data_IF_257928579161
#
_entry.id   IF_257928579161
#
_cell.length_a   1.000
_cell.length_b   1.000
_cell.length_c   1.000
_cell.angle_alpha   90.00
_cell.angle_beta   90.00
_cell.angle_gamma   90.00
#
_symmetry.space_group_name_H-M   'P 1'
#
loop_
_entity.id
_entity.type
_entity.pdbx_description
1 polymer ?
#
# COMPACT_ATOMS: atom_id res chain seq x y z
N UNK A 1 -16.27 -28.73 6.22
CA UNK A 1 -16.07 -28.00 5.24
C UNK A 1 -16.05 -26.28 5.75
N UNK A 2 -14.65 -26.08 5.71
CA UNK A 2 -14.51 -24.51 6.68
C UNK A 2 -14.40 -23.61 4.88
N UNK A 3 -15.56 -22.72 4.58
CA UNK A 3 -14.62 -21.28 3.99
C UNK A 3 -13.62 -20.72 4.87
N UNK A 4 -12.91 -20.02 3.79
CA UNK A 4 -11.96 -19.09 3.93
C UNK A 4 -12.40 -17.71 3.16
N UNK A 5 -12.32 -16.65 3.97
CA UNK A 5 -12.69 -15.25 3.29
C UNK A 5 -11.50 -14.12 4.07
N UNK A 6 -11.03 -13.71 3.06
CA UNK A 6 -10.05 -12.89 3.71
C UNK A 6 -9.74 -11.73 2.36
N UNK A 7 -9.67 -10.63 2.88
CA UNK A 7 -8.85 -9.24 1.55
C UNK A 7 -7.26 -9.77 1.40
N UNK A 8 -6.65 -9.88 0.33
CA UNK A 8 -5.35 -9.69 -0.01
C UNK A 8 -4.77 -8.56 -0.18
N UNK A 9 -5.27 -7.50 -1.03
CA UNK A 9 -4.94 -5.79 -1.28
C UNK A 9 -6.25 -5.27 -0.73
N UNK A 10 -6.28 -4.22 -0.21
CA UNK A 10 -6.53 -3.10 -0.06
C UNK A 10 -6.23 -2.15 -0.40
N UNK A 11 -7.17 -1.48 -1.53
CA UNK A 11 -6.09 -0.11 -1.68
C UNK A 11 -7.56 1.03 -2.42
N UNK A 12 -6.78 2.23 -2.64
CA UNK A 12 -7.72 3.77 -2.52
C UNK A 12 -7.01 3.96 -3.47
N UNK A 13 -7.67 4.81 -4.89
CA UNK A 13 -7.05 6.15 -5.35
C UNK A 13 -7.25 7.45 -5.14
N UNK A 14 -6.62 8.00 -4.32
CA UNK A 14 -7.01 9.33 -3.58
C UNK A 14 -6.06 10.59 -4.07
N UNK A 15 -6.33 11.85 -4.59
CA UNK A 15 -5.39 12.71 -4.26
C UNK A 15 -3.86 12.47 -5.63
N UNK A 16 -4.64 11.49 -6.76
CA UNK A 16 -3.43 11.14 -7.21
C UNK A 16 -2.46 10.36 -6.34
N UNK A 17 -3.06 9.29 -5.45
CA UNK A 17 -1.85 8.88 -4.92
C UNK A 17 -2.46 7.04 -4.85
N UNK A 18 -1.68 6.15 -4.53
CA UNK A 18 -2.46 4.76 -4.35
C UNK A 18 -1.84 4.45 -2.90
N UNK A 19 -3.39 4.61 -2.09
CA UNK A 19 -3.38 4.20 -0.94
C UNK A 19 -3.39 2.87 -0.56
N UNK A 20 -2.49 2.15 0.10
CA UNK A 20 -2.55 0.76 0.45
C UNK A 20 -2.88 0.73 1.65
N UNK A 21 -4.73 0.17 2.21
CA UNK A 21 -4.90 0.00 3.45
C UNK A 21 -4.76 -1.44 3.79
N UNK A 22 -4.62 -2.10 3.41
CA UNK A 22 -4.25 -3.67 3.84
C UNK A 22 -3.32 -4.06 2.38
N UNK A 23 -2.19 -4.93 2.93
CA UNK A 23 -1.60 -5.80 1.84
C UNK A 23 -1.10 -7.27 3.53
N UNK A 24 -1.05 -8.19 2.19
CA UNK A 24 -1.20 -9.73 2.85
C UNK A 24 -0.28 -10.62 2.10
N UNK A 25 0.20 -10.02 0.98
CA UNK A 25 0.98 -10.66 0.01
C UNK A 25 2.99 -10.59 0.77
N UNK A 26 3.43 -11.64 1.19
CA UNK A 26 4.58 -11.50 1.91
C UNK A 26 5.71 -10.43 1.60
N UNK A 27 5.67 -10.28 -0.02
CA UNK A 27 6.90 -9.55 -0.34
C UNK A 27 6.33 -8.39 -0.43
N UNK A 28 4.84 -8.00 -0.12
CA UNK A 28 4.12 -6.67 -0.40
C UNK A 28 4.25 -6.50 -1.77
N UNK A 29 2.73 -5.62 -1.98
CA UNK A 29 3.03 -4.82 -3.56
C UNK A 29 3.37 -4.13 -4.08
N UNK A 30 4.37 -2.81 -2.61
CA UNK A 30 4.88 -1.82 -3.21
C UNK A 30 5.92 -2.10 -4.86
N UNK A 31 6.25 -3.67 -4.34
CA UNK A 31 8.10 -3.38 -5.47
C UNK A 31 7.06 -3.44 -7.07
N UNK A 32 6.49 -4.18 -7.17
CA UNK A 32 5.83 -4.39 -8.61
C UNK A 32 4.84 -2.58 -8.82
N UNK A 33 4.26 -2.34 -8.15
CA UNK A 33 3.99 -0.94 -8.41
C UNK A 33 5.34 0.18 -8.84
N UNK A 34 6.73 0.00 -7.91
CA UNK A 34 7.78 0.72 -8.56
C UNK A 34 8.09 0.52 -9.80
N UNK A 35 8.25 -1.06 -10.03
CA UNK A 35 8.74 -1.54 -11.27
C UNK A 35 7.87 -1.23 -12.21
N UNK A 36 6.57 -1.29 -12.11
CA UNK A 36 5.54 -0.99 -13.14
C UNK A 36 5.60 0.57 -13.14
N UNK A 37 6.63 1.57 -12.92
CA UNK A 37 6.84 3.01 -12.90
C UNK A 37 6.02 3.91 -11.97
N UNK A 38 5.41 3.56 -11.08
CA UNK A 38 4.56 4.59 -10.05
C UNK A 38 5.89 4.88 -9.03
N UNK A 39 6.16 6.23 -9.00
CA UNK A 39 7.07 6.78 -8.32
C UNK A 39 6.81 6.48 -6.67
N UNK A 40 7.58 6.34 -5.78
CA UNK A 40 7.54 6.02 -4.58
C UNK A 40 6.39 7.13 -3.55
N UNK A 41 6.73 8.12 -4.05
CA UNK A 41 5.80 9.55 -3.35
C UNK A 41 4.13 9.53 -4.03
N UNK A 42 3.98 8.68 -4.48
CA UNK A 42 2.79 8.07 -5.22
C UNK A 42 1.89 7.11 -4.73
N UNK A 43 2.79 6.64 -3.89
CA UNK A 43 2.53 5.32 -3.11
C UNK A 43 2.09 5.16 -1.59
N UNK A 44 0.99 5.65 -1.16
CA UNK A 44 1.30 5.58 0.28
C UNK A 44 0.88 4.42 1.67
N UNK A 45 1.51 4.24 2.71
CA UNK A 45 1.56 2.79 3.17
C UNK A 45 -0.14 3.34 3.86
N UNK A 46 -0.85 3.66 3.92
CA UNK A 46 -2.02 3.79 4.77
C UNK A 46 -2.26 2.79 5.84
N UNK A 47 -1.92 1.58 6.13
CA UNK A 47 -2.08 0.64 7.06
C UNK A 47 -0.80 1.18 7.90
N UNK A 48 -0.26 2.22 7.82
CA UNK A 48 0.60 2.91 9.04
C UNK A 48 0.31 4.48 9.52
N UNK A 49 0.72 4.32 10.81
CA UNK A 49 -0.19 5.53 10.93
C UNK A 49 0.37 6.32 10.56
N UNK A 50 0.12 8.03 10.68
CA UNK A 50 0.71 9.23 9.47
C UNK A 50 1.75 9.39 9.61
N UNK A 51 2.29 9.57 11.37
CA UNK A 51 3.22 10.05 11.82
C UNK A 51 4.63 9.18 11.46
N UNK A 52 4.49 7.81 11.08
CA UNK A 52 5.31 6.81 10.82
C UNK A 52 5.84 7.00 9.42
N UNK A 53 4.98 7.59 8.54
CA UNK A 53 4.81 7.28 7.16
C UNK A 53 5.74 8.01 6.90
N UNK A 54 6.54 9.15 7.19
CA UNK A 54 7.71 9.45 6.76
C UNK A 54 8.88 9.09 6.69
N UNK A 55 8.74 7.60 7.69
CA UNK A 55 9.89 7.29 7.76
C UNK A 55 10.21 5.96 6.72
N UNK A 56 8.99 5.41 6.32
CA UNK A 56 8.90 4.96 5.33
C UNK A 56 9.35 4.89 3.54
N UNK A 57 9.92 6.01 3.37
CA UNK A 57 10.46 6.43 1.84
C UNK A 57 9.30 6.39 0.96
N UNK A 58 7.97 6.15 1.08
CA UNK A 58 7.07 6.30 0.52
C UNK A 58 6.01 7.51 1.15
N UNK A 59 5.15 7.85 0.63
CA UNK A 59 3.93 8.67 0.47
C UNK A 59 3.46 9.19 1.74
N UNK A 60 3.80 9.79 2.40
CA UNK A 60 2.96 10.81 3.88
C UNK A 60 1.87 10.76 3.47
N UNK A 61 0.61 11.28 2.81
CA UNK A 61 -0.86 11.77 2.20
C UNK A 61 -1.10 12.67 1.18
#
# INVERSE_FOLDING_TARGET
MNAYYGTIVHAQIRDGKIWIHYDGIEDGITDELVTSGVPNDRIVLAFHPPEIREHTGYGVG
#
